data_IF_980338493446
#
_entry.id   IF_980338493446
#
_cell.length_a   1.000
_cell.length_b   1.000
_cell.length_c   1.000
_cell.angle_alpha   90.00
_cell.angle_beta   90.00
_cell.angle_gamma   90.00
#
_symmetry.space_group_name_H-M   'P 1'
#
loop_
_entity.id
_entity.type
_entity.pdbx_description
1 polymer ?
#
# COMPACT_ATOMS: atom_id res chain seq x y z
N UNK A 1 39.24 43.61 -0.94
CA UNK A 1 39.88 43.71 -2.20
C UNK A 1 40.67 41.99 -1.90
N UNK A 2 39.95 41.52 -3.22
CA UNK A 2 40.35 40.57 -3.95
C UNK A 2 39.43 40.09 -4.74
N UNK A 3 39.10 40.81 -6.02
CA UNK A 3 38.81 39.92 -7.03
C UNK A 3 39.67 38.87 -7.81
N UNK A 4 38.44 37.40 -8.07
CA UNK A 4 38.92 36.50 -9.18
C UNK A 4 37.62 36.11 -9.83
N UNK A 5 37.13 36.07 -10.95
CA UNK A 5 37.58 35.72 -12.37
C UNK A 5 36.60 34.81 -12.48
N UNK A 6 35.90 34.64 -13.21
CA UNK A 6 35.44 34.11 -14.41
C UNK A 6 36.21 32.90 -15.00
N UNK A 7 35.62 31.97 -15.08
CA UNK A 7 35.76 31.31 -16.44
C UNK A 7 34.01 30.15 -17.05
N UNK A 8 33.54 30.82 -17.53
CA UNK A 8 32.92 30.00 -18.62
C UNK A 8 33.38 28.60 -19.48
N UNK A 9 33.29 27.37 -19.81
CA UNK A 9 33.43 26.47 -20.53
C UNK A 9 31.83 26.19 -21.14
N UNK A 10 31.86 26.72 -22.01
CA UNK A 10 30.86 26.25 -22.91
C UNK A 10 31.15 25.25 -23.62
N UNK A 11 30.98 23.84 -23.86
CA UNK A 11 31.26 22.58 -24.94
C UNK A 11 29.59 21.99 -25.36
N UNK A 12 29.99 22.01 -26.86
CA UNK A 12 28.09 21.82 -27.33
C UNK A 12 28.48 20.54 -28.04
N UNK A 13 28.12 19.54 -27.91
CA UNK A 13 28.41 18.42 -28.82
C UNK A 13 27.18 18.60 -29.64
N UNK A 14 27.27 18.53 -30.74
CA UNK A 14 26.48 18.40 -31.85
C UNK A 14 26.63 16.69 -32.83
N UNK A 15 25.21 16.27 -32.41
CA UNK A 15 25.04 15.03 -32.79
C UNK A 15 25.31 14.54 -34.22
N UNK A 16 25.75 13.88 -34.78
CA UNK A 16 26.00 13.54 -36.14
C UNK A 16 24.92 12.39 -36.25
N UNK A 17 23.73 12.95 -37.19
CA UNK A 17 22.99 11.26 -37.82
C UNK A 17 23.85 10.99 -38.80
N UNK A 18 23.52 9.87 -38.50
CA UNK A 18 24.57 8.63 -40.03
C UNK A 18 23.11 7.82 -40.23
N UNK A 19 22.80 8.17 -41.52
CA UNK A 19 21.91 7.28 -42.40
C UNK A 19 22.70 6.57 -42.98
N UNK A 20 22.19 5.28 -42.39
CA UNK A 20 22.80 3.92 -43.49
C UNK A 20 21.33 2.97 -44.47
N UNK A 21 21.76 3.19 -45.33
CA UNK A 21 21.01 3.05 -46.46
C UNK A 21 20.46 1.36 -46.61
N UNK A 22 19.23 1.31 -46.44
CA UNK A 22 18.32 0.03 -46.52
C UNK A 22 18.68 -0.93 -48.21
N UNK A 23 19.54 -2.28 -48.27
CA UNK A 23 19.20 -3.25 -49.00
C UNK A 23 17.91 -3.75 -49.79
N UNK A 24 17.20 -3.59 -50.44
CA UNK A 24 16.13 -4.47 -51.18
C UNK A 24 16.90 -5.44 -51.32
N UNK A 25 16.22 -6.16 -50.25
CA UNK A 25 15.92 -8.13 -50.21
C UNK A 25 14.63 -8.45 -50.78
N UNK A 26 14.68 -8.86 -52.17
CA UNK A 26 13.86 -9.46 -52.71
C UNK A 26 12.87 -10.53 -52.21
N UNK A 27 11.87 -10.83 -52.13
CA UNK A 27 10.38 -11.38 -51.91
C UNK A 27 10.84 -12.88 -51.71
N UNK A 28 11.10 -13.59 -50.96
CA UNK A 28 10.86 -15.11 -50.99
C UNK A 28 9.70 -15.57 -51.67
N UNK A 29 9.18 -16.80 -52.56
CA UNK A 29 8.54 -17.56 -53.17
C UNK A 29 7.55 -17.76 -52.16
N UNK A 30 6.14 -17.96 -52.51
CA UNK A 30 5.25 -18.37 -51.47
C UNK A 30 5.15 -19.94 -51.89
N UNK A 31 5.29 -20.71 -51.16
CA UNK A 31 5.30 -22.32 -51.27
C UNK A 31 3.91 -22.24 -50.35
N UNK A 32 2.51 -22.47 -51.37
CA UNK A 32 1.52 -22.96 -50.61
C UNK A 32 1.45 -23.97 -50.19
N UNK A 33 1.52 -24.23 -48.90
CA UNK A 33 1.26 -25.57 -47.86
C UNK A 33 0.09 -25.37 -47.04
N UNK A 34 -0.81 -26.09 -47.55
CA UNK A 34 -2.28 -26.41 -46.96
C UNK A 34 -2.08 -26.62 -45.57
N UNK A 35 -2.32 -25.41 -44.84
CA UNK A 35 -2.69 -26.16 -43.40
C UNK A 35 -4.15 -26.70 -43.04
N UNK A 36 -3.73 -27.15 -42.42
CA UNK A 36 -5.37 -28.78 -41.79
C UNK A 36 -6.09 -26.96 -40.91
N UNK A 37 -7.65 -27.88 -40.93
CA UNK A 37 -8.36 -26.96 -40.38
C UNK A 37 -8.40 -26.19 -39.10
N UNK A 38 -7.80 -24.88 -38.56
CA UNK A 38 -7.68 -24.50 -37.22
C UNK A 38 -8.90 -24.62 -36.45
N UNK A 39 -9.45 -25.70 -35.86
CA UNK A 39 -10.63 -25.84 -34.57
C UNK A 39 -10.49 -24.16 -34.14
N UNK A 40 -11.89 -23.82 -33.96
CA UNK A 40 -11.70 -22.59 -33.24
C UNK A 40 -11.59 -22.95 -31.77
N UNK A 41 -11.28 -21.60 -31.47
CA UNK A 41 -11.06 -21.83 -29.63
C UNK A 41 -12.85 -22.15 -28.98
N UNK A 42 -12.21 -23.34 -28.81
CA UNK A 42 -13.15 -23.66 -27.31
C UNK A 42 -13.59 -22.55 -26.39
N UNK A 43 -14.47 -21.93 -26.71
CA UNK A 43 -15.21 -20.78 -25.55
C UNK A 43 -15.71 -21.47 -23.75
N UNK A 44 -14.73 -22.28 -23.70
CA UNK A 44 -14.12 -22.98 -22.16
C UNK A 44 -15.12 -22.03 -21.48
N UNK A 45 -17.03 -22.15 -20.78
CA UNK A 45 -17.44 -21.09 -20.14
C UNK A 45 -16.44 -20.52 -18.96
N UNK A 46 -16.80 -19.58 -19.00
CA UNK A 46 -15.55 -18.57 -18.03
C UNK A 46 -16.08 -19.24 -15.95
N UNK A 47 -15.31 -20.27 -16.07
CA UNK A 47 -15.80 -20.47 -14.56
C UNK A 47 -15.20 -19.23 -13.56
N UNK A 48 -16.82 -18.96 -13.28
CA UNK A 48 -16.94 -18.10 -12.25
C UNK A 48 -16.76 -18.51 -10.92
N UNK A 49 -15.49 -17.71 -10.86
CA UNK A 49 -14.87 -17.51 -9.67
C UNK A 49 -15.73 -18.04 -8.30
N UNK A 50 -15.65 -18.41 -7.56
CA UNK A 50 -16.62 -19.11 -6.20
C UNK A 50 -16.98 -17.66 -5.60
N UNK A 51 -18.36 -17.45 -5.71
CA UNK A 51 -18.48 -16.14 -4.41
C UNK A 51 -17.70 -16.32 -3.47
N UNK A 52 -16.45 -15.77 -3.16
CA UNK A 52 -15.55 -16.16 -2.49
C UNK A 52 -16.29 -15.16 -0.72
N UNK A 53 -16.44 -15.38 -0.06
CA UNK A 53 -16.75 -14.68 1.51
C UNK A 53 -15.27 -13.73 1.16
N UNK A 54 -16.39 -12.29 1.48
CA UNK A 54 -15.04 -11.43 1.33
C UNK A 54 -13.77 -11.48 2.57
N UNK A 55 -12.29 -11.49 2.37
CA UNK A 55 -11.85 -12.04 3.34
C UNK A 55 -11.63 -11.00 4.46
N UNK A 56 -11.82 -9.86 4.03
CA UNK A 56 -12.02 -9.21 5.06
C UNK A 56 -13.11 -9.50 6.38
N UNK A 57 -14.36 -9.88 5.98
CA UNK A 57 -15.07 -10.81 7.16
C UNK A 57 -14.90 -12.01 7.27
N UNK A 58 -14.38 -12.76 6.45
CA UNK A 58 -14.00 -14.08 7.11
C UNK A 58 -13.45 -14.25 8.42
N UNK A 59 -14.15 -14.81 9.53
CA UNK A 59 -13.47 -14.54 10.23
C UNK A 59 -12.39 -15.37 11.04
N UNK A 60 -12.06 -16.05 10.37
CA UNK A 60 -10.92 -16.98 10.03
C UNK A 60 -9.41 -16.57 9.32
N UNK A 61 -9.83 -15.38 8.71
CA UNK A 61 -8.66 -14.79 7.63
C UNK A 61 -8.37 -13.57 8.55
N UNK A 62 -6.53 -13.73 8.35
CA UNK A 62 -6.19 -12.62 9.11
C UNK A 62 -6.42 -11.06 8.77
N UNK A 63 -7.17 -10.85 7.86
CA UNK A 63 -7.64 -9.60 7.28
C UNK A 63 -9.20 -8.95 8.27
N UNK A 64 -9.84 -10.15 8.78
CA UNK A 64 -10.49 -9.71 10.32
C UNK A 64 -10.61 -8.97 11.03
N UNK A 65 -8.78 -9.35 11.67
CA UNK A 65 -8.07 -9.25 12.96
C UNK A 65 -7.75 -7.48 12.35
N UNK A 66 -8.09 -6.23 12.68
CA UNK A 66 -8.22 -4.99 12.08
C UNK A 66 -7.51 -4.01 13.14
N UNK A 67 -7.07 -4.41 14.43
CA UNK A 67 -6.57 -3.58 15.46
C UNK A 67 -4.97 -4.31 15.68
N UNK A 68 -4.14 -2.74 15.83
CA UNK A 68 -2.80 -2.43 15.95
C UNK A 68 -2.43 -2.37 17.29
N UNK A 69 -1.84 -2.96 18.25
CA UNK A 69 -1.57 -2.45 19.66
C UNK A 69 -0.19 -1.71 20.01
N UNK A 70 0.32 -0.95 21.01
CA UNK A 70 1.49 -0.13 21.00
C UNK A 70 1.22 -0.37 22.48
N UNK A 71 2.72 -0.11 22.82
CA UNK A 71 2.87 0.11 24.22
C UNK A 71 2.61 1.54 24.52
N UNK A 72 2.57 1.73 25.97
CA UNK A 72 2.60 3.08 26.74
C UNK A 72 3.55 4.42 26.05
N UNK A 73 3.16 5.05 25.47
CA UNK A 73 3.49 6.57 24.87
C UNK A 73 4.42 5.99 24.25
N UNK A 74 4.37 4.59 23.30
CA UNK A 74 4.75 4.80 21.95
C UNK A 74 4.20 4.21 20.84
N UNK A 75 4.64 4.32 19.71
CA UNK A 75 4.07 4.15 18.53
C UNK A 75 4.38 3.35 16.95
N UNK A 76 5.59 2.81 17.65
CA UNK A 76 6.33 1.52 17.24
C UNK A 76 5.90 0.54 16.96
N UNK A 77 5.44 0.12 15.79
CA UNK A 77 4.86 -1.08 15.35
C UNK A 77 5.18 -2.61 15.74
N UNK A 78 5.03 -3.06 16.87
CA UNK A 78 5.24 -4.39 17.38
C UNK A 78 5.80 -5.33 16.10
N UNK A 79 6.58 -6.58 16.78
CA UNK A 79 7.08 -7.69 15.85
C UNK A 79 5.65 -8.66 15.73
N UNK A 80 5.20 -9.03 17.01
CA UNK A 80 3.46 -9.28 16.39
C UNK A 80 2.80 -8.87 15.77
N UNK A 81 2.74 -7.87 15.26
CA UNK A 81 2.00 -6.81 14.30
C UNK A 81 2.71 -6.85 12.48
N UNK A 82 3.74 -7.33 12.59
CA UNK A 82 4.20 -6.90 11.36
C UNK A 82 3.41 -7.87 10.35
N UNK A 83 2.95 -9.64 10.54
CA UNK A 83 2.38 -10.43 9.64
C UNK A 83 0.97 -9.86 9.42
N UNK A 84 0.13 -9.14 10.31
CA UNK A 84 -0.77 -8.39 9.95
C UNK A 84 -0.82 -7.40 9.40
N UNK A 85 0.08 -6.24 9.50
CA UNK A 85 0.27 -5.07 8.20
C UNK A 85 1.03 -5.96 6.86
N UNK A 86 1.98 -6.80 7.17
CA UNK A 86 1.92 -7.34 5.55
C UNK A 86 1.22 -7.80 4.88
N UNK A 87 -0.54 -8.44 5.96
CA UNK A 87 -1.40 -9.14 5.07
C UNK A 87 -2.51 -8.31 4.66
N UNK A 88 -2.79 -7.03 5.09
CA UNK A 88 -3.08 -5.23 5.09
C UNK A 88 -2.48 -5.07 4.18
N UNK A 89 -1.56 -4.61 3.47
CA UNK A 89 -1.02 -4.16 2.68
C UNK A 89 -0.66 -4.98 1.31
N UNK A 90 -0.41 -6.11 1.59
CA UNK A 90 -0.27 -7.33 0.54
C UNK A 90 -2.17 -7.01 -0.38
N UNK A 91 -3.23 -7.16 0.51
CA UNK A 91 -4.35 -7.04 0.14
C UNK A 91 -4.47 -5.57 -0.47
N UNK A 92 -4.52 -4.26 -0.32
CA UNK A 92 -4.34 -3.32 -0.84
C UNK A 92 -3.59 -3.34 -2.50
N UNK A 93 -2.16 -3.93 -1.74
CA UNK A 93 -1.55 -3.86 -3.60
C UNK A 93 -2.32 -4.53 -4.64
N UNK A 94 -2.94 -5.53 -4.02
CA UNK A 94 -4.00 -6.64 -5.03
C UNK A 94 -4.88 -6.05 -5.56
N UNK A 95 -5.94 -5.05 -4.90
CA UNK A 95 -7.20 -4.26 -4.95
C UNK A 95 -6.87 -2.82 -4.90
N UNK A 96 -6.41 -2.45 -6.29
CA UNK A 96 -5.97 -1.14 -6.58
C UNK A 96 -7.42 -0.02 -6.20
N UNK A 97 -8.35 -0.47 -6.19
CA UNK A 97 -9.91 0.48 -5.80
C UNK A 97 -10.12 0.14 -4.31
N UNK A 98 -9.50 -0.46 -3.10
CA UNK A 98 -9.78 -1.04 -1.81
C UNK A 98 -9.05 0.70 -1.52
N UNK A 99 -9.88 1.24 -0.20
CA UNK A 99 -9.12 2.44 0.36
C UNK A 99 -9.36 1.92 2.34
N UNK A 100 -8.48 2.18 2.94
CA UNK A 100 -8.60 2.39 4.52
C UNK A 100 -8.30 3.42 5.02
N UNK A 101 -9.20 3.34 6.25
CA UNK A 101 -8.69 5.01 7.26
C UNK A 101 -7.87 3.91 8.59
N UNK A 102 -6.69 4.23 8.73
CA UNK A 102 -6.19 3.95 9.72
C UNK A 102 -6.20 5.09 10.96
N UNK A 103 -6.74 4.53 12.06
CA UNK A 103 -7.25 5.66 13.28
C UNK A 103 -7.10 5.08 14.65
N UNK A 104 -6.26 6.39 14.44
CA UNK A 104 -5.20 6.14 15.70
C UNK A 104 -5.74 6.43 17.27
N UNK A 105 -5.59 5.63 18.36
CA UNK A 105 -6.33 6.08 19.83
C UNK A 105 -5.33 5.56 20.32
N UNK A 106 -5.46 6.74 21.58
CA UNK A 106 -4.26 6.04 22.79
C UNK A 106 -5.54 5.67 24.28
N UNK A 107 -4.86 5.70 25.46
CA UNK A 107 -5.62 5.75 26.84
C UNK A 107 -5.91 6.94 27.20
N UNK A 108 -6.45 6.99 28.54
CA UNK A 108 -6.85 8.53 28.68
C UNK A 108 -5.69 9.11 29.18
N UNK A 109 -4.50 8.77 29.57
CA UNK A 109 -3.38 9.15 30.46
C UNK A 109 -2.62 10.18 29.49
N UNK A 110 -3.06 11.95 29.92
CA UNK A 110 -1.86 13.02 29.19
C UNK A 110 -3.26 13.87 29.04
N UNK A 111 -2.97 15.02 28.47
CA UNK A 111 -3.76 16.10 27.51
C UNK A 111 -3.89 15.43 26.51
N UNK A 112 -5.47 15.87 26.04
CA UNK A 112 -5.86 15.97 24.97
C UNK A 112 -5.28 16.31 23.62
N UNK A 113 -4.72 17.01 23.38
CA UNK A 113 -3.82 18.06 22.94
C UNK A 113 -1.94 16.86 22.42
N UNK A 114 -1.92 16.51 23.50
CA UNK A 114 -1.45 15.41 23.57
C UNK A 114 -1.00 13.86 22.53
N UNK A 115 -2.45 13.58 23.16
CA UNK A 115 -3.17 12.21 22.82
C UNK A 115 -3.47 12.01 21.61
N UNK A 116 -4.00 13.72 20.86
CA UNK A 116 -4.36 13.14 19.66
C UNK A 116 -2.76 13.26 18.61
N UNK A 117 -1.95 14.23 19.25
CA UNK A 117 -0.85 13.66 18.52
C UNK A 117 -0.23 12.73 18.37
N UNK A 118 -0.21 11.61 19.58
CA UNK A 118 0.30 10.51 19.57
C UNK A 118 -0.80 9.24 18.88
N UNK A 119 -2.03 9.56 18.70
CA UNK A 119 -2.84 8.76 17.85
C UNK A 119 -2.22 9.07 16.75
N UNK A 120 -2.33 10.11 16.14
CA UNK A 120 -1.27 10.86 14.74
C UNK A 120 -0.49 9.79 14.74
N UNK A 121 0.64 9.85 15.07
CA UNK A 121 2.06 9.42 15.37
C UNK A 121 1.42 7.77 15.16
N UNK A 122 1.10 7.04 15.90
CA UNK A 122 0.86 5.63 15.65
C UNK A 122 -0.25 5.29 14.07
N UNK A 123 -1.26 6.23 13.57
CA UNK A 123 -1.66 5.85 12.25
C UNK A 123 -0.62 6.35 11.49
N UNK A 124 0.37 6.94 11.62
CA UNK A 124 1.17 7.18 10.12
C UNK A 124 2.20 6.16 10.28
N UNK A 125 2.63 5.51 11.82
CA UNK A 125 3.86 4.42 12.05
C UNK A 125 2.94 3.27 10.90
N UNK A 126 1.63 2.89 11.45
CA UNK A 126 0.96 1.98 10.33
C UNK A 126 1.25 2.01 9.20
N UNK A 127 0.71 3.12 8.50
CA UNK A 127 0.55 4.26 7.00
C UNK A 127 2.27 3.63 6.54
N UNK A 128 2.86 4.19 7.24
CA UNK A 128 4.19 4.09 6.77
C UNK A 128 5.03 2.84 6.35
N UNK A 129 4.55 2.12 7.53
CA UNK A 129 5.12 0.60 7.29
C UNK A 129 4.26 -0.34 6.26
N UNK A 130 2.80 -0.11 5.85
CA UNK A 130 1.90 -0.87 4.61
C UNK A 130 2.66 -0.18 3.43
N UNK A 131 3.05 0.92 3.18
CA UNK A 131 3.69 1.78 2.19
C UNK A 131 4.83 1.27 1.49
N UNK A 132 5.57 1.07 2.84
CA UNK A 132 7.01 0.33 2.59
C UNK A 132 6.99 -1.13 1.84
N UNK A 133 5.52 -1.74 2.43
CA UNK A 133 5.19 -2.94 1.90
C UNK A 133 4.56 -3.12 0.32
N UNK A 134 4.71 -2.10 -0.03
CA UNK A 134 3.93 -1.51 -1.36
C UNK A 134 2.05 -1.42 -1.59
N UNK A 135 1.80 -1.06 -0.49
CA UNK A 135 0.41 -0.09 -0.52
C UNK A 135 0.55 1.29 -1.24
N UNK A 136 -0.76 1.52 -2.04
CA UNK A 136 -0.43 2.39 -2.54
C UNK A 136 -0.40 3.75 -1.55
N UNK A 137 -0.10 5.03 -1.69
CA UNK A 137 -0.08 5.92 -0.26
C UNK A 137 -1.81 6.41 -0.61
N UNK A 138 -1.89 6.53 -1.80
CA UNK A 138 -3.38 7.14 -1.79
C UNK A 138 -4.63 6.09 -1.34
N UNK A 139 -4.19 5.20 -1.37
CA UNK A 139 -5.52 4.05 -0.69
C UNK A 139 -5.01 3.97 1.18
N UNK A 140 -4.35 4.82 1.87
CA UNK A 140 -4.50 4.48 3.14
C UNK A 140 -4.72 6.07 3.97
N UNK A 141 -5.84 6.76 4.29
CA UNK A 141 -5.85 7.51 4.97
C UNK A 141 -5.45 7.48 6.36
N UNK A 142 -4.81 8.79 7.33
CA UNK A 142 -5.15 8.69 8.51
C UNK A 142 -5.55 9.89 9.51
N UNK A 143 -6.43 8.92 10.42
CA UNK A 143 -6.92 10.00 11.37
C UNK A 143 -6.96 9.67 12.76
N UNK A 144 -6.39 10.66 14.12
CA UNK A 144 -6.54 10.76 14.96
C UNK A 144 -7.57 10.94 16.15
N UNK A 145 -7.94 9.97 16.80
CA UNK A 145 -9.27 9.94 17.78
C UNK A 145 -8.59 10.10 19.41
N UNK A 146 -7.48 10.19 19.42
CA UNK A 146 -6.33 10.36 20.82
C UNK A 146 -6.96 9.36 21.91
N UNK A 147 -7.36 9.92 22.82
CA UNK A 147 -8.74 9.38 23.73
C UNK A 147 -9.87 9.37 23.59
N UNK A 148 -10.64 10.21 22.59
CA UNK A 148 -12.13 10.09 22.18
C UNK A 148 -13.00 8.80 21.88
N UNK A 149 -12.44 7.73 21.19
CA UNK A 149 -12.80 6.44 21.87
C UNK A 149 -12.37 5.31 21.99
N UNK A 150 -12.43 5.14 23.32
CA UNK A 150 -12.02 4.22 24.16
C UNK A 150 -12.64 3.01 23.41
N UNK A 151 -11.98 1.54 23.20
CA UNK A 151 -12.26 0.36 23.18
C UNK A 151 -13.14 -0.04 24.57
N UNK A 152 -12.14 0.00 25.76
CA UNK A 152 -12.49 -0.07 26.93
C UNK A 152 -12.52 0.98 27.79
N UNK A 153 -13.41 0.91 28.69
CA UNK A 153 -14.19 1.97 29.51
C UNK A 153 -13.12 2.06 31.15
N UNK A 154 -12.30 0.95 31.23
CA UNK A 154 -11.82 0.92 32.65
C UNK A 154 -11.08 1.74 32.88
N UNK A 155 -10.57 2.06 33.52
CA UNK A 155 -9.31 3.10 34.34
C UNK A 155 -7.69 2.45 34.63
N UNK A 156 -7.81 0.88 34.03
CA UNK A 156 -6.18 0.12 34.63
C UNK A 156 -5.78 -0.36 33.60
N UNK A 157 -4.53 -0.48 33.45
CA UNK A 157 -3.76 -1.41 32.72
C UNK A 157 -4.23 -1.97 31.84
N UNK A 158 -5.30 -2.98 31.50
CA UNK A 158 -5.68 -3.84 30.97
C UNK A 158 -7.04 -3.02 29.91
N UNK A 159 -7.61 -2.08 30.33
CA UNK A 159 -8.20 -1.56 29.78
C UNK A 159 -7.70 -0.75 28.74
N UNK A 160 -6.57 0.45 29.62
CA UNK A 160 -5.68 1.09 28.72
C UNK A 160 -4.73 0.37 27.63
N UNK A 161 -4.08 -0.41 27.53
CA UNK A 161 -4.10 -1.64 26.80
C UNK A 161 -4.68 -1.40 25.55
N UNK A 162 -6.16 -2.43 25.46
CA UNK A 162 -6.57 -2.23 24.55
C UNK A 162 -7.38 -1.16 24.08
N UNK A 163 -7.44 0.37 24.55
CA UNK A 163 -7.32 1.70 23.60
C UNK A 163 -5.84 1.96 23.60
N UNK A 164 -4.67 1.73 23.40
CA UNK A 164 -3.69 2.48 22.91
C UNK A 164 -3.32 1.11 21.81
N UNK A 165 -4.42 1.98 20.53
CA UNK A 165 -4.38 1.23 19.09
C UNK A 165 -4.27 1.82 18.20
N UNK A 166 -4.00 1.11 16.78
CA UNK A 166 -4.73 1.58 15.37
C UNK A 166 -5.56 0.76 14.87
N UNK A 167 -6.56 1.27 14.35
CA UNK A 167 -7.68 0.60 13.58
C UNK A 167 -7.52 0.69 11.81
N UNK A 168 -7.96 -0.36 11.24
CA UNK A 168 -8.16 -0.54 9.99
C UNK A 168 -9.35 -0.55 9.92
N UNK A 169 -9.76 0.58 8.82
CA UNK A 169 -11.04 0.59 8.79
C UNK A 169 -11.32 0.99 6.89
N UNK A 170 -11.82 -0.44 6.74
CA UNK A 170 -11.86 -0.07 4.54
C UNK A 170 -12.98 0.63 4.37
N UNK A 171 -13.22 1.49 3.54
CA UNK A 171 -14.19 2.13 2.79
C UNK A 171 -15.44 0.98 2.26
N UNK A 172 -16.80 0.95 2.52
CA UNK A 172 -17.61 0.44 1.77
C UNK A 172 -18.03 -0.74 2.93
N UNK A 173 -17.61 -1.26 3.97
CA UNK A 173 -17.76 -2.15 5.41
C UNK A 173 -18.87 -1.80 6.27
#
# INVERSE_FOLDING_TARGET
MRKIALSALLVAFLAACSSAPIKDTTPPKVVDKSLPPISGPETQPATQAPVGINPLKDPNNILSKRSIYFDFDDFTVKDEFKSLVQAHAKYLTQNASAKTTVQGNTDERGSREYNLALGQKRAEAVKKAMTILGAGDRQIDTVSFGEEKPKAAGHDELSWAQNRRADLVYQGE
#
